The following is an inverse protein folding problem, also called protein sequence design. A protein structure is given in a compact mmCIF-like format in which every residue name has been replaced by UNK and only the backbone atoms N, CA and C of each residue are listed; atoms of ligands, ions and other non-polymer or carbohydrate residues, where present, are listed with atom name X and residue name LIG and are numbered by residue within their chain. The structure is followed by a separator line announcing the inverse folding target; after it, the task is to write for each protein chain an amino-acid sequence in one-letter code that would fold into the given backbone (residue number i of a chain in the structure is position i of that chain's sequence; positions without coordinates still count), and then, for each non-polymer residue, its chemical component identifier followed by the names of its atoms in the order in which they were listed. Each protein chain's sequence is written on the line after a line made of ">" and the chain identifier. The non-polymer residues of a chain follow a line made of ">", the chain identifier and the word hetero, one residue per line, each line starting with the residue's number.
data_IF_160347147318
#
_entry.id   IF_160347147318
#
_cell.length_a   1.000
_cell.length_b   1.000
_cell.length_c   1.000
_cell.angle_alpha   90.00
_cell.angle_beta   90.00
_cell.angle_gamma   90.00
#
_symmetry.space_group_name_H-M   'P 1'
#
loop_
_entity.id
_entity.type
_entity.pdbx_description
1 polymer ?
#
# COMPACT_ATOMS: atom_id res chain seq x y z
N UNK A 1 -13.49 -11.44 0.90
CA UNK A 1 -13.57 -11.57 2.46
C UNK A 1 -14.42 -13.01 2.26
N UNK A 2 -15.60 -13.19 1.74
CA UNK A 2 -16.19 -14.06 1.82
C UNK A 2 -15.80 -15.17 0.79
N UNK A 3 -15.61 -15.04 -0.49
CA UNK A 3 -15.21 -15.34 -1.81
C UNK A 3 -13.97 -15.96 -1.25
N UNK A 4 -12.97 -15.40 -0.85
CA UNK A 4 -11.99 -15.40 -0.73
C UNK A 4 -11.76 -16.77 -0.13
N UNK A 5 -12.52 -16.94 1.32
CA UNK A 5 -12.09 -18.08 1.74
C UNK A 5 -13.36 -19.66 1.07
N UNK A 6 -13.66 -19.48 0.47
CA UNK A 6 -14.76 -20.48 -0.22
C UNK A 6 -13.50 -21.11 -1.19
N UNK A 7 -12.89 -20.18 -1.86
CA UNK A 7 -11.69 -20.33 -3.16
C UNK A 7 -10.49 -20.90 -2.35
N UNK A 8 -10.05 -20.09 -1.81
CA UNK A 8 -9.08 -21.01 -0.56
C UNK A 8 -9.33 -22.28 0.02
N UNK A 9 -10.30 -22.25 0.70
CA UNK A 9 -11.02 -23.93 0.86
C UNK A 9 -10.43 -25.23 0.03
N UNK A 10 -11.46 -24.53 -1.48
CA UNK A 10 -11.47 -25.51 -2.28
C UNK A 10 -9.95 -25.99 -3.37
N UNK A 11 -9.23 -24.65 -3.33
CA UNK A 11 -7.52 -24.58 -3.61
C UNK A 11 -6.71 -25.99 -3.19
N UNK A 12 -6.93 -25.63 -1.69
CA UNK A 12 -6.27 -26.35 -0.81
C UNK A 12 -6.59 -28.32 -0.56
N UNK A 13 -8.10 -27.86 -1.06
CA UNK A 13 -8.68 -29.43 -0.94
C UNK A 13 -8.10 -30.20 -2.66
N UNK A 14 -7.84 -29.45 -3.53
CA UNK A 14 -7.61 -29.66 -5.00
C UNK A 14 -6.02 -30.31 -5.13
N UNK A 15 -5.12 -29.63 -3.61
CA UNK A 15 -3.72 -29.58 -3.86
C UNK A 15 -3.55 -30.59 -3.21
N UNK A 16 -4.33 -30.22 -1.93
CA UNK A 16 -3.86 -32.00 -1.27
C UNK A 16 -4.09 -33.52 -1.85
N UNK A 17 -5.11 -33.01 -3.21
CA UNK A 17 -5.34 -34.44 -3.74
C UNK A 17 -4.58 -35.11 -4.63
N UNK A 18 -4.11 -34.05 -5.57
CA UNK A 18 -2.85 -33.99 -6.43
C UNK A 18 -1.58 -33.77 -5.86
N UNK A 19 -1.37 -33.97 -4.13
CA UNK A 19 -0.18 -34.46 -3.57
C UNK A 19 0.09 -35.44 -3.38
N UNK A 20 -1.41 -36.16 -3.33
CA UNK A 20 -1.03 -37.81 -3.24
C UNK A 20 -1.28 -39.11 -4.15
N UNK A 21 -1.69 -38.39 -5.44
CA UNK A 21 -1.13 -38.96 -6.50
C UNK A 21 0.42 -39.22 -6.98
N UNK A 22 1.31 -38.39 -6.40
CA UNK A 22 2.53 -38.51 -6.84
C UNK A 22 2.79 -38.14 -8.59
N UNK A 23 2.24 -37.03 -9.19
CA UNK A 23 2.04 -36.57 -10.19
C UNK A 23 3.82 -36.02 -10.51
N UNK A 24 4.03 -35.83 -11.46
CA UNK A 24 5.74 -35.24 -12.15
C UNK A 24 5.52 -33.78 -11.78
N UNK A 25 6.70 -33.26 -11.72
CA UNK A 25 6.90 -32.29 -11.08
C UNK A 25 6.31 -30.86 -12.09
N UNK A 26 6.09 -31.38 -13.44
CA UNK A 26 6.07 -30.36 -14.49
C UNK A 26 4.23 -30.45 -14.78
N UNK A 27 3.95 -31.42 -14.72
CA UNK A 27 2.23 -31.59 -14.40
C UNK A 27 1.96 -30.70 -13.32
N UNK A 28 2.34 -30.78 -11.78
CA UNK A 28 1.90 -30.41 -10.58
C UNK A 28 2.12 -28.76 -11.12
N UNK A 29 3.16 -28.20 -11.63
CA UNK A 29 3.01 -26.85 -11.93
C UNK A 29 2.20 -26.31 -12.91
N UNK A 30 1.80 -26.95 -14.00
CA UNK A 30 0.55 -26.68 -14.81
C UNK A 30 -0.57 -26.62 -14.07
N UNK A 31 -0.46 -27.37 -13.40
CA UNK A 31 -2.19 -27.72 -12.24
C UNK A 31 -2.39 -26.23 -11.74
N UNK A 32 -0.98 -25.80 -10.86
CA UNK A 32 -1.05 -25.12 -10.10
C UNK A 32 -1.59 -23.20 -10.87
N UNK A 33 -1.29 -23.58 -11.81
CA UNK A 33 -0.92 -22.08 -12.73
C UNK A 33 -2.41 -22.21 -13.12
N UNK A 34 -3.10 -23.44 -13.94
CA UNK A 34 -4.54 -23.57 -13.93
C UNK A 34 -5.71 -23.33 -13.16
N UNK A 35 -4.99 -23.38 -11.84
CA UNK A 35 -5.87 -23.40 -10.72
C UNK A 35 -5.81 -22.01 -10.25
N UNK A 36 -4.41 -21.21 -10.34
CA UNK A 36 -4.98 -19.50 -10.41
C UNK A 36 -5.31 -19.14 -10.92
N UNK A 37 -5.55 -19.33 -12.28
CA UNK A 37 -6.30 -19.08 -13.58
C UNK A 37 -7.99 -19.00 -13.41
N UNK A 38 -8.26 -20.58 -12.77
CA UNK A 38 -9.52 -20.33 -12.25
C UNK A 38 -10.04 -19.82 -11.61
N UNK A 39 -9.10 -19.70 -9.78
CA UNK A 39 -9.72 -18.52 -9.03
C UNK A 39 -9.32 -17.10 -9.25
N UNK A 40 -8.61 -16.49 -10.17
CA UNK A 40 -8.86 -15.30 -10.46
C UNK A 40 -10.35 -14.94 -11.45
N UNK A 41 -10.27 -16.09 -12.53
CA UNK A 41 -11.60 -16.50 -12.95
C UNK A 41 -12.95 -16.06 -12.60
N UNK A 42 -12.62 -16.67 -11.60
CA UNK A 42 -14.00 -17.18 -10.58
C UNK A 42 -13.82 -15.33 -10.12
N UNK A 43 -12.94 -15.23 -9.44
CA UNK A 43 -13.15 -13.72 -8.33
C UNK A 43 -13.54 -13.00 -9.42
N UNK A 44 -13.01 -12.69 -10.48
CA UNK A 44 -13.63 -11.54 -11.56
C UNK A 44 -14.54 -11.91 -12.33
N UNK A 45 -15.56 -13.30 -12.12
CA UNK A 45 -16.88 -13.43 -12.25
C UNK A 45 -17.86 -12.97 -11.61
N UNK A 46 -17.12 -13.08 -10.60
CA UNK A 46 -18.16 -12.15 -8.67
C UNK A 46 -17.98 -10.98 -8.94
N UNK A 47 -16.92 -9.91 -9.14
CA UNK A 47 -16.61 -8.39 -9.69
C UNK A 47 -17.97 -8.16 -10.57
N UNK A 48 -17.71 -9.10 -11.44
CA UNK A 48 -18.66 -8.77 -12.80
C UNK A 48 -20.25 -8.60 -12.29
N UNK A 49 -20.80 -9.56 -11.66
CA UNK A 49 -21.72 -9.88 -11.28
C UNK A 49 -22.56 -9.04 -10.14
N UNK A 50 -21.46 -8.37 -9.28
CA UNK A 50 -21.42 -7.33 -8.16
C UNK A 50 -21.52 -5.83 -8.79
N UNK A 51 -20.73 -5.51 -10.45
CA UNK A 51 -20.72 -4.28 -10.46
C UNK A 51 -21.87 -3.55 -10.49
N UNK A 52 -23.25 -3.93 -10.52
CA UNK A 52 -24.38 -3.05 -10.33
C UNK A 52 -24.28 -2.62 -8.93
N UNK A 53 -23.77 -3.39 -8.07
CA UNK A 53 -24.25 -2.79 -6.39
C UNK A 53 -23.07 -2.06 -6.31
N UNK A 54 -21.45 -2.05 -6.88
CA UNK A 54 -20.68 -0.84 -6.71
C UNK A 54 -20.77 -0.09 -7.46
N UNK A 55 -21.21 0.13 -8.20
CA UNK A 55 -21.58 1.34 -9.06
C UNK A 55 -22.42 2.09 -8.29
N UNK A 56 -24.29 1.24 -7.77
CA UNK A 56 -24.74 2.34 -7.14
C UNK A 56 -24.27 2.27 -5.84
N UNK A 57 -23.38 2.13 -4.85
CA UNK A 57 -22.68 2.82 -3.85
C UNK A 57 -21.71 3.92 -4.03
N UNK A 58 -21.08 3.73 -5.49
CA UNK A 58 -20.30 5.00 -5.93
C UNK A 58 -21.30 6.04 -6.17
N UNK A 59 -22.25 5.83 -6.69
CA UNK A 59 -23.55 7.32 -7.01
C UNK A 59 -23.93 7.69 -5.32
N UNK A 60 -24.12 6.53 -4.63
CA UNK A 60 -24.41 7.20 -3.47
C UNK A 60 -23.39 8.26 -2.63
N UNK A 61 -22.15 7.30 -3.11
CA UNK A 61 -21.02 8.40 -1.90
C UNK A 61 -21.04 9.81 -2.71
N UNK A 62 -21.04 9.82 -3.79
CA UNK A 62 -21.19 11.12 -4.61
C UNK A 62 -22.23 11.73 -4.54
N UNK A 63 -23.49 10.98 -3.89
CA UNK A 63 -24.77 12.04 -3.81
C UNK A 63 -25.72 12.03 -4.88
N UNK A 64 -25.42 11.26 -5.97
CA UNK A 64 -26.00 10.96 -7.06
C UNK A 64 -27.67 10.12 -6.85
N UNK A 65 -27.51 8.74 -6.02
CA UNK A 65 -28.33 8.14 -5.85
C UNK A 65 -28.76 8.45 -4.62
N UNK A 66 -30.30 8.24 -4.38
CA UNK A 66 -30.61 8.33 -2.95
C UNK A 66 -29.75 7.53 -2.08
N UNK A 67 -29.95 8.00 -0.54
CA UNK A 67 -29.07 6.87 0.72
C UNK A 67 -29.64 6.18 1.25
N UNK A 68 -31.51 6.06 0.48
CA UNK A 68 -32.19 4.81 0.77
C UNK A 68 -32.64 4.89 -0.22
N UNK A 69 -33.18 3.20 -0.45
CA UNK A 69 -32.24 1.93 -0.40
C UNK A 69 -30.87 1.85 -0.62
N UNK A 70 -30.23 1.52 0.21
CA UNK A 70 -28.84 0.78 0.35
C UNK A 70 -28.81 -0.17 -0.88
N UNK A 71 -29.33 -0.87 -1.62
CA UNK A 71 -29.21 -1.72 -2.52
C UNK A 71 -29.65 -1.16 -4.06
N UNK A 72 -29.43 -1.21 -5.10
CA UNK A 72 -30.06 -0.61 -6.57
C UNK A 72 -31.44 -1.39 -6.70
N UNK A 73 -32.04 -1.50 -7.23
CA UNK A 73 -33.25 -2.02 -7.66
C UNK A 73 -33.16 -2.80 -8.10
N UNK A 74 -33.95 -4.36 -7.43
CA UNK A 74 -33.18 -5.79 -8.23
C UNK A 74 -33.52 -5.89 -9.12
N UNK A 75 -34.43 -5.22 -10.33
CA UNK A 75 -34.49 -5.47 -11.63
C UNK A 75 -33.05 -4.92 -12.47
N UNK A 76 -32.35 -4.09 -11.60
CA UNK A 76 -30.91 -3.53 -11.95
C UNK A 76 -29.95 -4.59 -11.91
N UNK A 77 -29.99 -5.35 -10.82
CA UNK A 77 -29.15 -6.77 -10.69
C UNK A 77 -29.16 -7.76 -12.04
N UNK A 78 -30.11 -7.74 -12.61
CA UNK A 78 -30.43 -8.83 -13.57
C UNK A 78 -29.89 -8.65 -14.73
N UNK A 79 -28.68 -9.49 -15.32
CA UNK A 79 -28.09 -8.82 -16.36
C UNK A 79 -28.51 -8.68 -17.46
N UNK A 80 -29.82 -9.31 -18.18
CA UNK A 80 -30.82 -9.34 -19.38
C UNK A 80 -31.84 -8.05 -19.28
N UNK A 81 -31.89 -7.32 -18.03
CA UNK A 81 -33.08 -6.54 -17.91
C UNK A 81 -32.08 -4.81 -18.57
N UNK A 82 -33.01 -4.30 -19.28
CA UNK A 82 -32.77 -2.74 -19.85
C UNK A 82 -32.26 -1.35 -18.68
N UNK A 83 -32.63 -1.78 -17.19
CA UNK A 83 -32.42 -1.03 -16.25
C UNK A 83 -30.96 -1.62 -15.76
N UNK A 84 -30.84 -2.81 -16.08
CA UNK A 84 -29.17 -3.18 -15.23
C UNK A 84 -27.99 -2.06 -15.46
N UNK A 85 -27.17 -2.31 -14.67
CA UNK A 85 -25.74 -1.85 -14.96
C UNK A 85 -25.18 -2.57 -16.05
N UNK A 86 -25.47 -3.67 -16.27
CA UNK A 86 -24.69 -4.79 -17.49
C UNK A 86 -25.27 -4.40 -18.33
N UNK A 87 -26.27 -3.22 -19.05
CA UNK A 87 -26.76 -3.22 -20.17
C UNK A 87 -26.31 -1.56 -20.72
N UNK A 88 -25.88 -0.80 -19.63
CA UNK A 88 -25.82 1.10 -20.09
C UNK A 88 -24.20 1.09 -19.48
N UNK A 89 -24.29 0.43 -18.62
CA UNK A 89 -22.38 0.44 -18.10
C UNK A 89 -21.52 0.24 -18.77
N UNK A 90 -21.71 -0.51 -19.69
CA UNK A 90 -20.52 -0.82 -21.19
C UNK A 90 -20.48 -0.10 -22.03
N UNK A 91 -21.21 0.65 -22.46
CA UNK A 91 -21.44 1.91 -23.50
C UNK A 91 -20.11 2.80 -23.51
N UNK A 92 -19.82 3.11 -24.17
CA UNK A 92 -18.82 3.92 -24.45
C UNK A 92 -19.25 5.54 -24.13
N UNK A 93 -18.48 6.15 -23.31
CA UNK A 93 -18.71 7.74 -23.47
C UNK A 93 -18.27 8.26 -24.28
N UNK A 94 -17.31 7.95 -25.15
CA UNK A 94 -16.83 8.79 -25.98
C UNK A 94 -16.86 7.98 -27.52
N UNK A 95 -17.02 8.33 -28.35
CA UNK A 95 -17.33 8.17 -29.37
C UNK A 95 -16.50 7.62 -30.20
N UNK A 96 -15.08 7.49 -29.46
CA UNK A 96 -13.95 6.50 -29.78
C UNK A 96 -13.74 5.48 -29.86
N UNK A 97 -13.92 4.16 -31.23
CA UNK A 97 -14.24 2.81 -31.42
C UNK A 97 -13.05 2.13 -29.64
N UNK A 98 -12.15 1.84 -29.86
CA UNK A 98 -11.41 1.38 -28.37
C UNK A 98 -11.26 2.12 -27.49
N UNK A 99 -10.94 3.43 -27.21
CA UNK A 99 -10.86 4.57 -26.44
C UNK A 99 -12.24 4.52 -25.58
N UNK A 100 -12.95 4.43 -26.03
CA UNK A 100 -14.49 4.65 -25.53
C UNK A 100 -14.83 3.56 -24.75
N UNK A 101 -14.39 2.66 -25.33
CA UNK A 101 -14.61 0.86 -24.41
C UNK A 101 -14.15 1.07 -23.31
N UNK A 102 -12.30 1.32 -23.57
CA UNK A 102 -11.73 1.39 -22.36
C UNK A 102 -12.75 2.31 -21.23
N UNK A 103 -12.80 3.19 -21.55
CA UNK A 103 -13.25 4.43 -20.28
C UNK A 103 -14.48 4.05 -20.45
N UNK A 104 -15.14 2.88 -20.65
CA UNK A 104 -16.67 2.65 -20.19
C UNK A 104 -16.60 2.67 -19.17
N UNK A 105 -17.97 3.02 -18.02
CA UNK A 105 -17.81 2.72 -16.64
C UNK A 105 -17.47 1.39 -15.76
N UNK A 106 -18.09 0.44 -16.37
CA UNK A 106 -17.88 -0.80 -16.10
C UNK A 106 -16.25 -1.34 -16.12
N UNK A 107 -15.59 -0.94 -17.30
CA UNK A 107 -14.36 -1.58 -17.61
C UNK A 107 -13.37 -0.65 -16.54
N UNK A 108 -13.87 0.59 -15.82
CA UNK A 108 -12.99 1.44 -15.07
C UNK A 108 -12.85 1.43 -13.83
N UNK A 109 -14.28 0.52 -13.38
CA UNK A 109 -14.88 -0.15 -12.36
C UNK A 109 -14.00 -1.45 -12.07
N UNK A 110 -13.87 -2.09 -12.82
CA UNK A 110 -12.87 -3.30 -12.95
C UNK A 110 -11.78 -3.25 -12.75
N UNK A 111 -11.15 -2.00 -13.26
CA UNK A 111 -9.80 -1.85 -13.36
C UNK A 111 -9.40 -1.52 -11.99
N UNK A 112 -9.93 -0.63 -11.54
CA UNK A 112 -9.76 -0.11 -10.64
C UNK A 112 -10.00 -1.10 -8.90
N UNK A 113 -10.91 -2.23 -9.57
CA UNK A 113 -10.84 -2.96 -8.51
C UNK A 113 -9.60 -3.92 -8.43
N UNK A 114 -9.27 -4.13 -9.94
CA UNK A 114 -8.24 -4.92 -10.22
C UNK A 114 -6.90 -4.50 -9.57
N UNK A 115 -6.89 -3.33 -9.83
CA UNK A 115 -5.44 -2.25 -9.74
C UNK A 115 -5.59 -2.74 -7.85
N UNK A 116 -6.66 -1.93 -7.08
CA UNK A 116 -6.90 -2.32 -5.17
C UNK A 116 -6.47 -3.90 -5.14
N UNK A 117 -6.96 -4.90 -5.76
CA UNK A 117 -6.50 -6.28 -5.35
C UNK A 117 -5.46 -6.33 -5.64
N UNK A 118 -4.82 -6.25 -6.85
CA UNK A 118 -3.43 -6.60 -6.84
C UNK A 118 -2.60 -5.47 -5.74
N UNK A 119 -2.59 -4.31 -4.99
CA UNK A 119 -2.18 -3.68 -4.09
C UNK A 119 -2.70 -4.18 -2.92
N UNK A 120 -3.47 -4.91 -2.57
CA UNK A 120 -3.79 -5.53 -1.36
C UNK A 120 -3.20 -7.58 -1.53
N UNK A 121 -3.19 -7.75 -2.40
CA UNK A 121 -3.02 -9.57 -2.26
C UNK A 121 -1.24 -9.72 -2.93
N UNK A 122 -0.92 -8.36 -3.62
CA UNK A 122 0.77 -8.37 -4.07
C UNK A 122 1.21 -7.96 -2.76
N UNK A 123 1.93 -8.06 -2.13
CA UNK A 123 2.92 -7.28 -1.09
C UNK A 123 3.76 -6.30 -2.01
N UNK A 124 3.40 -5.34 -2.75
CA UNK A 124 4.34 -4.84 -3.36
C UNK A 124 5.75 -4.63 -2.67
N UNK A 125 7.11 -5.00 -3.22
CA UNK A 125 8.14 -5.12 -2.60
C UNK A 125 8.51 -3.35 -2.21
N UNK A 126 8.25 -2.38 -2.88
CA UNK A 126 8.27 -1.10 -2.73
C UNK A 126 8.10 -0.49 -1.43
N UNK A 127 6.60 -1.02 -1.31
CA UNK A 127 5.86 -0.03 0.32
C UNK A 127 5.86 -1.10 1.38
N UNK A 128 6.44 -2.51 1.58
CA UNK A 128 6.06 -3.25 2.42
C UNK A 128 7.62 -3.69 3.14
N UNK A 129 8.58 -3.45 2.23
CA UNK A 129 9.84 -3.89 2.74
C UNK A 129 11.20 -2.57 3.65
N UNK A 130 10.22 -1.91 3.67
CA UNK A 130 11.53 -0.37 4.02
C UNK A 130 11.48 -0.43 5.59
N UNK A 131 10.59 -1.22 5.62
CA UNK A 131 11.02 -1.03 7.76
C UNK A 131 9.91 -2.54 8.38
N UNK A 132 10.39 -3.69 7.82
CA UNK A 132 10.06 -5.02 8.03
C UNK A 132 11.05 -5.36 9.40
N UNK A 133 10.08 -5.09 10.51
CA UNK A 133 10.48 -5.43 12.00
C UNK A 133 10.50 -7.28 11.77
N UNK A 134 12.07 -7.45 10.96
CA UNK A 134 12.29 -8.46 10.92
C UNK A 134 12.70 -9.05 12.33
N UNK A 135 12.08 -9.78 13.39
CA UNK A 135 12.32 -11.13 14.38
C UNK A 135 13.08 -11.79 13.92
N UNK A 136 14.69 -11.93 14.06
CA UNK A 136 15.48 -12.96 14.39
C UNK A 136 14.77 -14.01 15.31
N UNK A 137 15.46 -15.37 14.78
CA UNK A 137 15.16 -16.22 15.64
C UNK A 137 16.31 -16.61 17.31
N UNK A 138 17.11 -15.48 17.54
CA UNK A 138 17.33 -15.31 18.79
C UNK A 138 16.43 -14.40 19.77
N UNK A 139 15.06 -13.42 19.36
CA UNK A 139 13.83 -13.21 20.39
C UNK A 139 14.79 -11.84 20.01
N UNK A 140 15.74 -11.05 19.56
CA UNK A 140 16.48 -9.73 19.64
C UNK A 140 15.58 -9.18 18.22
N UNK A 141 14.80 -8.19 18.16
CA UNK A 141 14.20 -7.24 17.14
C UNK A 141 15.56 -6.08 16.76
N UNK A 142 16.10 -6.63 15.92
CA UNK A 142 16.85 -5.77 14.98
C UNK A 142 15.79 -4.94 13.88
N UNK A 143 15.65 -3.55 13.64
CA UNK A 143 15.34 -3.19 12.38
C UNK A 143 16.31 -3.14 11.10
N UNK A 144 16.25 -3.92 10.48
CA UNK A 144 17.57 -3.93 9.30
C UNK A 144 16.54 -2.96 8.52
N UNK A 145 16.58 -1.55 8.19
CA UNK A 145 16.44 -0.75 7.22
C UNK A 145 17.85 -0.70 6.39
N UNK A 146 17.49 -2.06 4.95
CA UNK A 146 18.35 -1.93 4.19
C UNK A 146 17.72 -0.97 2.75
N UNK A 147 19.44 -0.05 2.88
CA UNK A 147 19.11 1.01 1.12
C UNK A 147 18.70 -0.15 0.06
N UNK A 148 17.59 0.01 -0.29
CA UNK A 148 17.28 -0.80 -1.19
C UNK A 148 18.19 -0.11 -2.44
N UNK A 149 19.24 -0.69 -3.07
CA UNK A 149 19.49 -0.62 -4.86
C UNK A 149 18.66 -0.92 -5.48
N UNK A 150 18.38 0.55 -6.38
CA UNK A 150 17.66 0.05 -7.71
C UNK A 150 17.36 -0.71 -8.19
N UNK A 151 15.73 -1.12 -7.93
CA UNK A 151 15.42 -2.11 -7.92
C UNK A 151 14.33 -2.07 -10.14
N UNK A 152 15.10 -3.38 -10.46
CA UNK A 152 15.49 -3.75 -11.95
C UNK A 152 13.72 -3.62 -12.83
N UNK A 153 12.81 -3.55 -11.44
CA UNK A 153 11.36 -3.76 -11.87
C UNK A 153 10.94 -2.66 -11.94
N UNK A 154 10.30 -2.36 -13.57
CA UNK A 154 9.62 -1.15 -14.01
C UNK A 154 8.72 -0.46 -13.51
N UNK A 155 7.78 -0.90 -12.54
CA UNK A 155 6.96 -0.06 -11.75
C UNK A 155 7.65 -0.13 -10.19
N UNK A 156 8.90 -0.30 -9.96
CA UNK A 156 9.43 0.08 -9.13
C UNK A 156 10.53 1.67 -9.05
N UNK A 157 10.89 1.68 -9.95
CA UNK A 157 11.00 2.64 -10.92
C UNK A 157 10.34 4.22 -10.60
N UNK A 158 8.95 3.56 -11.00
CA UNK A 158 7.99 4.84 -10.60
C UNK A 158 7.98 4.90 -9.41
N UNK A 159 7.64 4.50 -8.12
CA UNK A 159 7.49 4.52 -6.61
C UNK A 159 8.71 4.88 -6.03
N UNK A 160 10.47 5.20 -6.94
CA UNK A 160 11.43 5.62 -6.22
C UNK A 160 11.40 6.52 -5.48
N UNK A 161 10.85 7.64 -6.22
CA UNK A 161 10.47 9.31 -5.79
C UNK A 161 9.92 9.17 -4.47
N UNK A 162 9.08 8.60 -4.55
CA UNK A 162 7.70 8.36 -3.15
C UNK A 162 8.81 8.13 -2.20
N UNK A 163 9.69 7.38 -2.17
CA UNK A 163 10.30 5.96 -1.40
C UNK A 163 11.34 7.56 -0.76
N UNK A 164 12.09 8.17 -1.61
CA UNK A 164 12.99 9.26 -1.50
C UNK A 164 12.54 10.21 -0.60
N UNK A 165 10.72 10.59 -0.83
CA UNK A 165 10.28 11.68 -0.37
C UNK A 165 9.75 11.02 1.03
N UNK A 166 9.15 9.70 1.36
CA UNK A 166 9.50 9.25 2.24
C UNK A 166 10.80 9.41 3.33
N UNK A 167 11.63 9.22 3.21
CA UNK A 167 12.91 8.94 3.71
C UNK A 167 12.90 10.20 4.17
N UNK A 168 12.98 11.06 3.85
CA UNK A 168 13.32 13.05 3.77
C UNK A 168 12.08 13.06 4.85
N UNK A 169 10.76 12.91 4.81
CA UNK A 169 9.86 13.24 5.41
C UNK A 169 10.32 12.96 7.01
N UNK A 170 10.65 11.29 6.98
CA UNK A 170 10.60 10.24 8.59
C UNK A 170 12.23 11.39 9.30
N UNK A 171 12.84 11.56 8.21
CA UNK A 171 14.27 12.42 8.68
C UNK A 171 13.43 13.59 9.18
N UNK A 172 13.05 14.13 8.54
CA UNK A 172 12.26 15.42 9.12
C UNK A 172 11.54 15.48 10.60
N UNK A 173 11.06 14.43 10.84
CA UNK A 173 10.06 13.56 11.89
C UNK A 173 11.39 13.34 13.20
N UNK A 174 12.20 13.32 13.02
CA UNK A 174 13.47 13.12 13.59
C UNK A 174 13.81 11.75 13.53
N UNK A 175 13.78 10.96 12.33
CA UNK A 175 14.01 9.45 12.00
C UNK A 175 15.56 9.46 11.13
N UNK A 176 16.28 8.98 11.74
CA UNK A 176 17.39 8.93 10.91
C UNK A 176 17.72 7.58 10.54
N UNK A 177 17.00 6.96 9.50
CA UNK A 177 17.42 5.83 8.82
C UNK A 177 18.86 5.58 8.41
N UNK A 178 20.17 6.68 8.69
CA UNK A 178 21.58 7.04 8.18
C UNK A 178 22.27 6.24 9.18
N UNK A 179 21.83 5.79 10.25
CA UNK A 179 22.76 5.30 11.36
C UNK A 179 23.14 4.02 11.32
N UNK A 180 22.23 3.05 10.22
CA UNK A 180 23.02 1.21 9.82
C UNK A 180 24.00 1.63 9.65
N UNK A 181 25.00 2.11 10.36
CA UNK A 181 26.40 1.31 9.85
C UNK A 181 26.53 -0.02 9.08
N UNK A 182 27.09 -0.12 8.06
CA UNK A 182 27.75 -1.20 7.17
C UNK A 182 28.65 -2.30 8.00
N UNK A 183 29.11 -1.89 9.24
CA UNK A 183 29.20 -3.13 9.96
C UNK A 183 28.78 -3.53 10.79
N UNK A 184 29.31 -4.97 10.33
CA UNK A 184 28.24 -6.22 11.56
C UNK A 184 28.59 -5.82 12.75
N UNK A 185 27.59 -5.71 13.19
CA UNK A 185 27.87 -5.81 14.57
C UNK A 185 28.65 -7.04 15.55
N UNK A 186 29.00 -6.26 16.62
CA UNK A 186 30.36 -7.30 16.91
C UNK A 186 29.02 -8.38 17.47
N UNK A 187 29.36 -9.39 17.63
CA UNK A 187 28.61 -10.82 18.43
C UNK A 187 28.31 -10.27 19.50
N UNK A 188 27.12 -9.54 19.69
CA UNK A 188 26.56 -9.37 20.76
C UNK A 188 25.62 -8.05 21.33
N UNK A 189 25.97 -7.06 20.07
CA UNK A 189 25.59 -5.49 20.05
C UNK A 189 24.15 -5.40 19.51
N UNK A 190 22.90 -5.07 20.32
CA UNK A 190 21.90 -4.97 19.67
C UNK A 190 21.68 -3.82 19.01
N UNK A 191 20.94 -3.91 17.70
CA UNK A 191 20.34 -3.08 17.03
C UNK A 191 20.41 -1.43 17.09
N UNK A 192 21.03 -0.10 16.48
CA UNK A 192 20.59 1.21 16.97
C UNK A 192 20.44 2.18 15.76
N UNK A 193 19.66 3.13 16.52
CA UNK A 193 19.54 4.25 15.63
C UNK A 193 20.48 5.52 16.51
N UNK A 194 21.14 6.15 15.61
CA UNK A 194 22.35 7.12 15.90
C UNK A 194 21.64 8.41 15.77
N UNK A 195 21.32 9.45 16.74
CA UNK A 195 20.50 10.86 16.57
C UNK A 195 21.59 11.53 16.27
N UNK A 196 22.06 12.79 14.98
CA UNK A 196 22.71 13.52 15.14
C UNK A 196 22.37 14.75 15.57
N UNK A 197 23.08 15.21 17.19
CA UNK A 197 23.30 16.19 18.00
C UNK A 197 23.73 17.51 17.17
N UNK A 198 23.61 17.88 16.17
CA UNK A 198 24.62 19.24 15.73
C UNK A 198 24.98 20.46 16.62
N UNK A 199 26.15 19.95 16.56
CA UNK A 199 27.12 20.59 17.72
C UNK A 199 28.39 20.55 17.48
N UNK A 200 29.12 21.18 17.06
CA UNK A 200 30.21 21.14 16.68
C UNK A 200 31.47 19.51 17.35
N UNK A 201 31.66 19.22 16.06
CA UNK A 201 33.68 18.52 16.43
C UNK A 201 33.37 17.10 17.18
N UNK A 202 32.54 16.39 17.49
CA UNK A 202 32.71 15.31 18.49
C UNK A 202 31.34 14.44 18.13
N UNK A 203 31.81 13.88 17.34
CA UNK A 203 30.23 12.65 16.63
C UNK A 203 30.47 11.41 17.81
N UNK A 204 30.06 11.67 18.84
CA UNK A 204 29.40 10.37 19.82
C UNK A 204 28.01 10.34 19.45
N UNK A 205 28.28 9.21 18.09
CA UNK A 205 26.76 8.43 17.91
C UNK A 205 26.13 7.58 19.35
N UNK A 206 25.06 8.86 19.98
CA UNK A 206 24.49 8.34 20.61
C UNK A 206 23.86 6.85 20.48
N UNK A 207 23.65 5.83 21.07
CA UNK A 207 23.41 4.34 21.17
C UNK A 207 21.78 4.38 21.99
N UNK A 208 21.11 4.01 21.02
CA UNK A 208 19.67 3.95 21.91
C UNK A 208 18.66 2.64 21.88
N UNK A 209 18.44 1.56 23.15
CA UNK A 209 17.60 0.43 22.63
C UNK A 209 16.03 0.88 22.13
N UNK A 210 15.77 1.03 20.99
CA UNK A 210 14.72 1.72 20.34
C UNK A 210 13.62 0.45 21.14
N UNK A 211 12.49 0.71 21.81
CA UNK A 211 11.22 0.07 22.45
C UNK A 211 10.30 -0.29 20.78
N UNK A 212 9.68 -0.92 21.14
CA UNK A 212 8.71 -1.61 19.77
C UNK A 212 7.55 -0.32 19.30
N UNK A 213 7.49 -0.26 20.67
CA UNK A 213 6.03 1.34 21.11
C UNK A 213 6.80 2.20 19.72
N UNK A 214 7.98 2.88 20.01
CA UNK A 214 8.52 3.57 19.69
C UNK A 214 8.67 3.50 17.71
N UNK A 215 9.01 2.32 17.58
CA UNK A 215 9.13 1.99 16.41
C UNK A 215 7.73 1.91 15.59
N UNK A 216 6.16 1.13 16.01
CA UNK A 216 5.33 1.29 15.96
C UNK A 216 4.75 2.60 15.51
N UNK A 217 4.69 3.38 16.01
CA UNK A 217 4.54 4.94 15.99
C UNK A 217 5.34 5.57 14.70
N UNK A 218 6.50 5.55 14.46
CA UNK A 218 7.13 5.71 13.20
C UNK A 218 6.62 5.00 11.71
N UNK A 219 5.81 3.69 11.85
CA UNK A 219 5.87 2.66 10.65
C UNK A 219 4.08 3.27 10.89
N UNK A 220 3.67 4.22 11.31
CA UNK A 220 2.38 4.16 11.02
C UNK A 220 2.10 6.19 10.29
N UNK A 221 3.11 6.73 11.10
CA UNK A 221 3.85 7.69 9.62
C UNK A 221 3.86 7.41 8.19
N UNK A 222 5.01 6.54 8.31
CA UNK A 222 5.44 5.45 7.11
C UNK A 222 4.25 5.33 6.40
N UNK A 223 3.55 4.46 6.74
CA UNK A 223 2.22 3.91 6.34
C UNK A 223 1.45 4.90 5.33
N UNK A 224 1.32 6.23 6.95
CA UNK A 224 0.77 7.06 6.26
C UNK A 224 0.92 7.95 4.89
N UNK A 225 2.06 7.87 4.65
CA UNK A 225 2.51 8.80 3.79
C UNK A 225 2.62 8.01 2.45
N UNK A 226 3.06 6.54 2.22
CA UNK A 226 2.62 5.43 1.63
C UNK A 226 1.88 5.79 1.06
N UNK A 227 0.93 5.88 1.64
CA UNK A 227 -1.33 5.79 0.98
C UNK A 227 -0.95 6.79 0.66
N UNK A 228 -0.93 8.42 1.16
CA UNK A 228 -0.71 9.74 0.71
C UNK A 228 0.08 9.70 -0.87
N UNK A 229 0.66 9.10 -0.77
CA UNK A 229 1.59 8.86 -2.44
C UNK A 229 0.94 8.30 -3.32
N UNK A 230 0.27 6.85 -2.76
CA UNK A 230 -0.46 5.74 -3.50
C UNK A 230 -1.35 6.44 -4.29
N UNK A 231 -2.46 7.26 -3.36
CA UNK A 231 -4.03 8.22 -3.45
C UNK A 231 -3.50 9.38 -4.28
N UNK A 232 -1.96 10.01 -4.62
CA UNK A 232 -1.51 11.12 -5.51
C UNK A 232 -1.50 10.54 -6.39
N UNK A 233 -1.00 9.33 -6.95
CA UNK A 233 -0.58 8.48 -8.16
C UNK A 233 -2.17 7.81 -8.82
N UNK A 234 -2.79 7.35 -7.94
CA UNK A 234 -4.40 7.36 -8.37
C UNK A 234 -5.04 8.25 -8.69
N UNK A 235 -5.38 9.18 -7.96
CA UNK A 235 -5.97 10.68 -8.01
C UNK A 235 -6.69 10.76 -9.85
N UNK A 236 -5.93 10.64 -10.51
CA UNK A 236 -6.25 10.88 -11.86
C UNK A 236 -7.50 9.86 -12.29
N UNK A 237 -7.12 8.99 -12.27
CA UNK A 237 -7.76 8.10 -12.16
C UNK A 237 -9.38 7.55 -11.37
N UNK A 238 -9.10 7.91 -9.96
CA UNK A 238 -10.26 7.94 -9.68
C UNK A 238 -11.12 9.08 -9.85
N UNK A 239 -11.03 9.83 -10.24
CA UNK A 239 -11.25 11.43 -11.10
C UNK A 239 -12.10 10.65 -11.98
N UNK A 240 -11.34 10.15 -13.42
CA UNK A 240 -11.97 9.70 -14.07
C UNK A 240 -12.98 8.34 -14.09
N UNK A 241 -12.62 7.87 -13.21
CA UNK A 241 -13.91 7.18 -12.34
C UNK A 241 -14.95 7.85 -12.05
N UNK A 242 -14.69 8.14 -10.92
CA UNK A 242 -16.15 9.15 -10.28
C UNK A 242 -16.86 10.02 -11.39
N UNK A 243 -16.11 10.60 -12.24
CA UNK A 243 -17.03 11.82 -13.48
C UNK A 243 -17.57 10.44 -14.35
N UNK A 244 -16.68 9.42 -14.83
CA UNK A 244 -17.34 8.13 -15.95
C UNK A 244 -18.26 8.00 -15.26
N UNK A 245 -18.62 7.39 -14.60
CA UNK A 245 -19.80 6.90 -12.92
C UNK A 245 -20.94 8.03 -12.94
N UNK A 246 -20.24 9.08 -12.65
CA UNK A 246 -21.29 10.44 -12.40
C UNK A 246 -21.98 10.52 -13.78
N UNK A 247 -21.70 10.54 -14.82
CA UNK A 247 -21.84 11.32 -16.22
C UNK A 247 -23.03 9.84 -16.70
N UNK A 248 -22.32 8.64 -16.48
CA UNK A 248 -23.43 7.43 -16.93
C UNK A 248 -24.52 6.95 -15.52
N UNK A 249 -24.15 7.96 -14.64
CA UNK A 249 -26.02 7.33 -13.69
C UNK A 249 -27.02 8.84 -14.23
N UNK A 250 -26.36 9.95 -13.97
CA UNK A 250 -27.42 10.68 -14.75
C UNK A 250 -27.65 10.89 -15.94
N UNK A 251 -27.61 10.15 -17.16
CA UNK A 251 -28.19 9.72 -18.16
C UNK A 251 -28.82 7.74 -18.26
N UNK A 252 -28.64 7.48 -16.68
CA UNK A 252 -29.01 6.44 -16.71
C UNK A 252 -30.73 6.33 -16.51
N UNK A 253 -31.63 5.49 -16.47
CA UNK A 253 -32.83 5.68 -16.19
C UNK A 253 -33.39 4.94 -14.21
N UNK A 254 -32.22 5.06 -13.31
CA UNK A 254 -31.87 5.28 -11.88
C UNK A 254 -32.46 5.96 -11.62
N UNK A 255 -33.37 5.71 -10.01
CA UNK A 255 -33.59 7.13 -9.52
C UNK A 255 -32.68 7.76 -8.98
N UNK A 256 -32.68 9.16 -9.36
CA UNK A 256 -32.25 10.41 -9.30
C UNK A 256 -32.34 11.01 -7.67
N UNK A 257 -31.61 11.80 -7.07
CA UNK A 257 -31.53 12.92 -5.93
C UNK A 257 -31.85 14.37 -7.00
N UNK A 258 -32.60 14.97 -6.09
CA UNK A 258 -32.37 16.33 -6.19
C UNK A 258 -31.39 16.99 -6.73
N UNK A 259 -30.80 16.84 -5.89
CA UNK A 259 -28.74 17.39 -6.39
C UNK A 259 -28.52 16.36 -7.56
N UNK A 260 -28.77 15.15 -7.81
CA UNK A 260 -28.18 14.58 -9.02
C UNK A 260 -28.93 15.64 -10.86
N UNK A 261 -30.29 15.80 -10.38
CA UNK A 261 -30.69 16.75 -11.24
C UNK A 261 -30.14 18.04 -11.32
N UNK A 262 -30.01 19.06 -10.31
CA UNK A 262 -29.60 20.50 -10.36
C UNK A 262 -27.90 20.38 -10.79
N UNK A 263 -26.91 18.88 -10.65
CA UNK A 263 -25.49 19.09 -11.19
C UNK A 263 -25.67 18.56 -12.69
N UNK A 264 -26.62 17.86 -13.23
CA UNK A 264 -26.39 17.26 -14.88
C UNK A 264 -26.37 18.36 -15.38
N UNK A 265 -26.24 19.90 -15.37
CA UNK A 265 -26.09 21.10 -15.98
C UNK A 265 -24.50 21.24 -15.99
N UNK A 266 -23.92 21.21 -14.71
CA UNK A 266 -22.25 20.98 -14.29
C UNK A 266 -21.51 20.05 -14.46
N UNK A 267 -21.93 18.93 -15.11
CA UNK A 267 -20.85 17.82 -15.17
C UNK A 267 -20.40 18.11 -16.27
N UNK A 268 -18.62 18.11 -16.50
CA UNK A 268 -17.78 17.79 -17.43
C UNK A 268 -17.73 16.52 -18.02
N UNK A 269 -17.76 16.42 -19.14
CA UNK A 269 -17.45 15.35 -20.01
C UNK A 269 -16.16 14.72 -19.25
N UNK A 270 -15.59 13.51 -19.30
CA UNK A 270 -14.36 13.03 -18.48
C UNK A 270 -13.02 13.05 -19.26
N UNK A 271 -13.46 13.49 -20.28
CA UNK A 271 -12.69 13.48 -21.44
C UNK A 271 -13.01 14.84 -22.53
N UNK A 272 -12.78 16.07 -22.08
CA UNK A 272 -13.06 17.09 -23.27
C UNK A 272 -13.84 17.88 -24.03
N UNK A 273 -14.84 17.00 -24.02
CA UNK A 273 -16.18 17.05 -25.18
C UNK A 273 -17.30 17.93 -24.11
N UNK A 274 -16.95 19.00 -23.71
CA UNK A 274 -17.68 20.02 -23.51
C UNK A 274 -17.93 21.04 -24.63
N UNK A 275 -18.08 20.40 -26.04
CA UNK A 275 -18.39 21.48 -26.83
C UNK A 275 -20.02 21.49 -26.50
N UNK A 276 -20.81 22.60 -26.14
CA UNK A 276 -22.19 22.89 -26.23
C UNK A 276 -22.80 23.08 -27.66
N UNK A 277 -23.26 22.06 -28.13
CA UNK A 277 -23.83 22.14 -29.67
C UNK A 277 -23.74 23.50 -30.10
N UNK A 278 -24.21 24.70 -29.12
CA UNK A 278 -24.90 25.81 -29.50
C UNK A 278 -24.03 27.01 -29.25
N UNK A 279 -22.77 27.48 -28.61
CA UNK A 279 -22.37 28.65 -28.95
C UNK A 279 -20.61 28.19 -29.60
N UNK A 280 -20.83 28.88 -30.81
CA UNK A 280 -20.07 28.84 -32.18
C UNK A 280 -19.00 30.45 -32.09
N UNK A 281 -18.67 30.34 -30.49
CA UNK A 281 -17.21 31.16 -30.24
C UNK A 281 -16.51 30.86 -29.46
N UNK A 282 -15.29 30.92 -30.03
CA UNK A 282 -13.82 30.55 -30.46
C UNK A 282 -13.12 30.93 -28.60
N UNK A 283 -13.58 31.03 -27.65
CA UNK A 283 -13.36 30.84 -26.46
C UNK A 283 -13.50 29.86 -25.76
N UNK A 284 -13.50 28.82 -25.91
CA UNK A 284 -14.04 27.63 -24.67
C UNK A 284 -12.65 27.21 -24.13
N UNK A 285 -11.89 27.36 -24.46
CA UNK A 285 -10.42 26.74 -24.14
C UNK A 285 -10.00 27.48 -22.98
N UNK A 286 -9.92 28.65 -22.41
CA UNK A 286 -9.73 29.59 -20.93
C UNK A 286 -10.46 29.48 -20.21
N UNK A 287 -12.02 28.93 -20.59
CA UNK A 287 -13.18 28.75 -19.56
C UNK A 287 -13.06 27.34 -18.94
N UNK A 288 -12.49 26.58 -19.84
CA UNK A 288 -12.15 25.38 -20.10
C UNK A 288 -10.85 24.98 -18.53
N UNK A 289 -10.04 25.36 -18.81
CA UNK A 289 -8.84 25.63 -17.93
C UNK A 289 -9.00 26.18 -16.49
N UNK A 290 -10.16 27.25 -16.63
CA UNK A 290 -9.90 27.91 -15.68
C UNK A 290 -10.64 26.90 -14.72
N UNK A 291 -11.82 26.16 -15.57
CA UNK A 291 -12.83 24.74 -14.33
C UNK A 291 -11.70 23.77 -14.29
N UNK A 292 -10.78 23.37 -14.60
CA UNK A 292 -10.25 22.12 -14.78
C UNK A 292 -9.34 23.10 -13.26
N UNK A 293 -8.87 23.97 -13.13
CA UNK A 293 -7.85 24.40 -12.16
C UNK A 293 -8.69 24.55 -10.70
N UNK A 294 -9.79 24.97 -10.94
CA UNK A 294 -10.39 25.33 -10.01
C UNK A 294 -11.16 23.79 -9.25
N UNK A 295 -11.33 22.78 -10.25
CA UNK A 295 -11.29 21.58 -9.86
C UNK A 295 -10.23 20.85 -8.72
N UNK A 296 -9.36 21.11 -9.84
CA UNK A 296 -7.83 20.81 -9.14
C UNK A 296 -7.33 21.37 -7.78
N UNK A 297 -7.66 22.47 -7.95
CA UNK A 297 -7.64 23.17 -6.25
C UNK A 297 -8.23 22.58 -5.38
N UNK A 298 -9.62 22.41 -5.43
CA UNK A 298 -10.57 21.66 -4.57
C UNK A 298 -10.46 20.24 -4.14
N UNK A 299 -9.69 19.63 -5.17
CA UNK A 299 -9.12 17.85 -4.88
C UNK A 299 -7.58 18.11 -4.17
N UNK A 300 -7.09 18.87 -4.57
CA UNK A 300 -5.84 19.18 -4.17
C UNK A 300 -6.06 19.53 -2.33
N UNK A 301 -6.91 20.54 -2.62
CA UNK A 301 -7.09 20.93 -0.52
C UNK A 301 -7.76 20.02 0.24
N UNK A 302 -8.68 18.79 -0.83
CA UNK A 302 -9.42 17.70 -0.05
C UNK A 302 -8.47 17.15 0.36
N UNK A 303 -7.08 16.53 -0.38
CA UNK A 303 -6.25 15.56 -0.24
C UNK A 303 -4.96 16.19 0.60
N UNK A 304 -4.73 17.67 0.59
CA UNK A 304 -3.87 18.01 1.90
C UNK A 304 -4.84 18.31 3.31
N UNK A 305 -5.89 18.43 3.28
CA UNK A 305 -6.49 18.30 4.58
C UNK A 305 -6.16 16.90 5.09
N UNK A 306 -6.61 15.82 4.35
CA UNK A 306 -6.89 14.57 4.88
C UNK A 306 -5.19 13.89 4.97
N UNK A 307 -4.67 14.56 4.50
CA UNK A 307 -2.93 14.25 4.26
C UNK A 307 -2.50 14.69 5.63
N UNK A 308 -3.03 16.08 6.12
CA UNK A 308 -2.28 17.00 7.49
C UNK A 308 -3.24 16.52 8.47
N UNK A 309 -4.40 15.98 8.54
CA UNK A 309 -5.10 15.54 9.47
C UNK A 309 -4.27 14.41 9.91
N UNK A 310 -4.30 13.60 8.89
CA UNK A 310 -3.21 11.75 9.47
C UNK A 310 -2.14 12.10 10.11
N UNK A 311 -1.50 13.13 9.45
CA UNK A 311 0.51 13.31 9.82
C UNK A 311 0.15 14.10 10.54
N UNK A 312 -0.55 15.04 11.39
CA UNK A 312 -0.70 15.93 12.38
C UNK A 312 -0.83 14.84 13.74
N UNK A 313 -1.92 14.11 13.47
CA UNK A 313 -2.46 13.03 14.81
C UNK A 313 -1.08 12.08 14.99
N UNK A 314 -0.92 11.69 13.54
CA UNK A 314 0.00 10.19 14.36
C UNK A 314 1.77 10.49 14.47
N UNK A 315 1.99 11.91 13.66
CA UNK A 315 3.02 12.91 13.84
C UNK A 315 3.04 13.38 15.46
N UNK A 316 2.22 13.99 15.60
CA UNK A 316 1.81 14.58 17.22
C UNK A 316 1.65 13.11 18.34
N UNK A 317 1.26 12.09 17.61
CA UNK A 317 1.21 11.33 18.80
C UNK A 317 2.69 10.38 18.86
N UNK A 318 3.39 10.75 17.65
CA UNK A 318 4.80 10.07 17.76
C UNK A 318 5.99 10.88 19.02
N UNK A 319 5.46 12.52 18.16
CA UNK A 319 6.47 13.66 19.28
C UNK A 319 5.55 13.18 20.65
N UNK A 320 4.45 12.93 21.75
CA UNK A 320 4.36 12.97 22.35
C UNK A 320 5.00 11.88 22.86
N UNK A 321 4.92 10.28 22.28
CA UNK A 321 5.33 8.86 23.00
C UNK A 321 6.61 9.43 23.00
N UNK A 322 7.70 10.03 21.91
CA UNK A 322 8.64 10.55 22.26
C UNK A 322 9.72 11.75 23.42
N UNK A 323 8.25 12.20 23.63
CA UNK A 323 8.67 12.68 24.08
C UNK A 323 8.72 12.60 25.95
N UNK A 324 7.59 11.81 26.22
CA UNK A 324 7.48 11.40 27.08
C UNK A 324 8.50 9.80 27.21
N UNK A 325 8.98 9.10 26.86
CA UNK A 325 9.72 8.48 26.62
C UNK A 325 11.06 9.04 27.13
N UNK A 326 11.54 10.68 26.76
CA UNK A 326 12.34 11.44 26.83
C UNK A 326 12.63 11.44 28.61
N UNK A 327 12.21 11.87 28.69
CA UNK A 327 11.63 12.57 29.94
C UNK A 327 11.82 11.96 31.04
N UNK A 328 10.26 10.50 31.06
CA UNK A 328 10.31 9.21 31.96
C UNK A 328 10.88 8.33 31.89
N UNK A 329 11.42 8.28 30.94
CA UNK A 329 12.16 6.84 30.18
C UNK A 329 13.39 7.10 30.02
N UNK A 330 14.40 8.06 29.99
CA UNK A 330 15.33 8.07 29.67
C UNK A 330 16.19 7.93 28.05
N UNK A 331 14.86 7.69 27.08
CA UNK A 331 15.43 8.08 25.82
C UNK A 331 16.49 8.73 24.79
N UNK A 332 16.47 9.79 25.42
CA UNK A 332 17.52 10.78 24.88
C UNK A 332 18.69 10.60 26.40
N UNK A 333 18.77 10.31 27.19
CA UNK A 333 20.19 10.26 28.47
C UNK A 333 20.45 9.35 28.15
N UNK A 334 21.67 8.94 27.11
CA UNK A 334 22.90 8.15 27.63
C UNK A 334 23.80 8.55 28.01
N UNK A 335 24.21 9.15 29.65
CA UNK A 335 25.33 9.29 30.40
C UNK A 335 26.32 8.73 29.53
N UNK A 336 27.18 9.00 28.47
CA UNK A 336 28.28 9.20 28.53
C UNK A 336 28.94 10.33 29.13
N UNK A 337 28.98 10.09 30.63
CA UNK A 337 30.30 9.37 31.05
C UNK A 337 29.80 8.69 32.81
N UNK A 338 29.57 7.53 32.47
CA UNK A 338 29.94 6.75 33.59
C UNK A 338 30.40 5.71 32.87
N UNK A 339 31.77 5.45 33.06
CA UNK A 339 32.81 3.99 33.26
C UNK A 339 32.23 3.23 34.55
N UNK A 340 31.80 2.47 33.68
CA UNK A 340 31.33 1.33 34.45
C UNK A 340 32.55 0.74 34.15
N UNK A 341 33.65 0.63 35.33
CA UNK A 341 34.68 0.27 35.61
C UNK A 341 33.94 -1.29 36.30
N UNK A 342 34.02 -2.33 35.24
CA UNK A 342 33.64 -3.52 35.36
C UNK A 342 34.72 -3.65 36.96
N UNK A 343 34.17 -4.51 38.21
CA UNK A 343 35.16 -5.08 39.11
C UNK A 343 36.21 -5.88 38.62
N UNK A 344 37.72 -5.55 38.19
CA UNK A 344 38.74 -6.40 38.10
C UNK A 344 38.62 -7.10 38.52
N UNK A 345 37.64 -8.07 40.03
CA UNK A 345 37.43 -8.80 40.74
C UNK A 345 36.67 -10.06 39.90
N UNK A 346 36.81 -10.88 39.01
CA UNK A 346 36.92 -12.52 38.85
C UNK A 346 37.57 -12.95 37.52
N UNK A 347 38.63 -12.58 37.37
CA UNK A 347 39.77 -13.30 36.54
C UNK A 347 39.93 -14.46 36.87
N UNK A 348 39.09 -14.82 35.84
CA UNK A 348 38.75 -16.64 35.68
C UNK A 348 40.92 -16.97 35.78
N UNK A 349 40.94 -18.07 36.97
CA UNK A 349 41.75 -18.28 37.04
C UNK A 349 41.81 -19.51 35.81
N UNK A 350 43.16 -19.30 34.94
CA UNK A 350 43.25 -20.09 33.98
C UNK A 350 43.17 -21.76 33.93
N UNK A 351 41.85 -22.19 33.63
CA UNK A 351 42.14 -23.75 33.80
C UNK A 351 42.53 -23.79 32.18
N UNK A 352 44.00 -24.65 32.36
CA UNK A 352 44.75 -25.26 31.03
C UNK A 352 44.05 -26.06 30.39
N UNK A 353 44.07 -26.36 28.83
CA UNK A 353 43.58 -27.04 27.87
C UNK A 353 44.09 -28.15 28.07
N UNK A 354 43.17 -29.34 27.92
CA UNK A 354 43.71 -30.72 28.41
C UNK A 354 44.09 -31.21 26.82
N UNK A 355 45.59 -31.68 27.21
CA UNK A 355 45.87 -32.30 26.21
C UNK A 355 45.41 -33.09 25.51
N UNK A 356 45.39 -32.78 24.48
CA UNK A 356 44.12 -34.34 22.99
C UNK A 356 45.18 -35.44 22.73
N UNK A 357 45.20 -36.46 23.97
CA UNK A 357 46.15 -37.34 23.36
C UNK A 357 45.70 -38.33 21.94
N UNK A 358 46.44 -38.26 21.10
CA UNK A 358 46.49 -39.08 19.69
C UNK A 358 45.83 -40.19 19.98
N UNK A 359 44.77 -40.58 19.41
CA UNK A 359 44.44 -41.96 19.51
C UNK A 359 45.09 -42.40 17.93
N UNK A 360 46.05 -42.56 17.57
CA UNK A 360 46.00 -43.24 16.21
C UNK A 360 45.34 -44.75 16.00
N UNK A 361 44.49 -44.23 14.73
CA UNK A 361 43.86 -45.78 14.35
C UNK A 361 44.83 -45.87 13.36
N UNK A 362 45.16 -47.81 13.24
CA UNK A 362 45.95 -48.06 12.49
C UNK A 362 44.64 -49.02 11.33
N UNK A 363 45.79 -48.38 10.13
CA UNK A 363 45.04 -49.01 9.09
C UNK A 363 45.25 -50.95 8.89
N UNK A 364 44.05 -50.96 8.51
CA UNK A 364 44.16 -52.49 8.45
C UNK A 364 43.46 -52.60 6.70
N UNK A 365 44.19 -53.06 5.82
CA UNK A 365 43.77 -54.08 4.97
C UNK A 365 42.68 -55.49 5.20
N UNK A 366 41.91 -55.82 4.54
CA UNK A 366 41.79 -56.74 3.86
C UNK A 366 40.61 -57.34 2.82
N UNK A 367 40.69 -57.35 1.51
CA UNK A 367 39.43 -58.36 0.69
C UNK A 367 38.43 -57.12 -0.23
#
# INVERSE_FOLDING_TARGET
>A
MASSLIVDVTADFIKDSVSRQGYRSKTVRGLDLALQWVEVAVLRSVDILLLPVGYWSMAQQIGLAPAVPLLPPLRSLLPWHPLSFHTFGWKPLVNLPIVGMLCSPAVLILFCTLVSDIQTNIDLPIFDRTAKLSRTERGNLYVIAEKQLMPRQPFAWLFFPAYNVRVFLLQCCGWNLLSMRRDSPSPGVQSYITVRDGVDGLQIATFHRTTTLAHMSAQFVASGIDELMFKLATLPIDIILLRTVAISYITSPLPKTLQAASMAPWLYAPFGSAVPKHSLTWSPLDDTLAQIGACASKIGLSVALWSATRILVFGGLYALVRSQGMRHFGWARSSSTREFEFPKSLASKSETPPQLEGTAISSLEER
#
